data_IF_384592665267
#
_entry.id   IF_384592665267
#
_cell.length_a   1.000
_cell.length_b   1.000
_cell.length_c   1.000
_cell.angle_alpha   90.00
_cell.angle_beta   90.00
_cell.angle_gamma   90.00
#
_symmetry.space_group_name_H-M   'P 1'
#
loop_
_entity.id
_entity.type
_entity.pdbx_description
1 polymer ?
#
# COMPACT_ATOMS: atom_id res chain seq x y z
N UNK A 1 -3.53 10.05 -4.13
CA UNK A 1 -3.03 9.04 -3.42
C UNK A 1 -3.96 8.45 -2.29
N UNK A 2 -4.63 7.15 -2.06
CA UNK A 2 -5.20 7.03 -0.49
C UNK A 2 -4.28 5.96 -0.11
N UNK A 3 -4.35 6.19 1.14
CA UNK A 3 -3.72 4.53 1.83
C UNK A 3 -4.82 4.79 3.17
N UNK A 4 -4.74 2.93 3.45
CA UNK A 4 -5.40 2.79 4.68
C UNK A 4 -4.65 1.85 4.65
N UNK A 5 -4.98 1.54 6.59
CA UNK A 5 -3.76 0.98 7.13
C UNK A 5 -5.25 -0.06 8.18
N UNK A 6 -5.23 -1.18 8.42
CA UNK A 6 -5.84 -1.47 9.46
C UNK A 6 -5.85 -2.67 10.07
N UNK A 7 -6.37 -3.16 11.44
CA UNK A 7 -5.85 -4.61 11.54
C UNK A 7 -6.82 -5.44 11.64
N UNK A 8 -7.06 -6.30 10.90
CA UNK A 8 -8.01 -7.50 10.57
C UNK A 8 -8.05 -8.77 11.69
N UNK A 9 -8.48 -8.65 12.72
CA UNK A 9 -8.94 -9.17 14.17
C UNK A 9 -9.09 -10.91 13.41
N UNK A 10 -9.73 -11.22 12.26
CA UNK A 10 -9.95 -12.39 12.18
C UNK A 10 -9.05 -13.35 11.47
N UNK A 11 -8.38 -12.64 10.65
CA UNK A 11 -6.85 -13.19 9.83
C UNK A 11 -6.04 -13.00 10.98
N UNK A 12 -5.79 -11.73 11.73
CA UNK A 12 -5.16 -11.60 12.71
C UNK A 12 -3.49 -10.99 12.15
N UNK A 13 -3.70 -10.19 11.26
CA UNK A 13 -3.04 -9.30 10.67
C UNK A 13 -3.17 -8.29 10.35
N UNK A 14 -2.34 -7.05 9.95
CA UNK A 14 -2.70 -6.26 8.94
C UNK A 14 -2.46 -6.15 7.83
N UNK A 15 -3.59 -5.17 7.42
CA UNK A 15 -4.18 -4.97 5.98
C UNK A 15 -3.85 -3.71 5.78
N UNK A 16 -3.62 -3.36 4.46
CA UNK A 16 -3.34 -2.46 3.99
C UNK A 16 -4.04 -2.35 2.22
N UNK A 17 -4.39 -0.75 2.05
CA UNK A 17 -4.71 -0.73 0.58
C UNK A 17 -4.43 0.82 0.02
N UNK A 18 -3.81 0.81 -1.20
CA UNK A 18 -3.68 2.25 -1.57
C UNK A 18 -4.13 1.95 -2.93
N UNK A 19 -4.86 3.74 -3.15
CA UNK A 19 -5.29 3.93 -4.32
C UNK A 19 -4.79 4.92 -4.85
N UNK A 20 -4.21 4.73 -6.27
CA UNK A 20 -4.01 5.63 -7.37
C UNK A 20 -5.48 6.56 -7.36
N UNK A 21 -5.33 7.62 -7.11
CA UNK A 21 -6.74 8.58 -7.59
C UNK A 21 -5.78 9.33 -9.28
N UNK A 22 -7.33 9.03 -9.89
CA UNK A 22 -6.71 9.32 -11.24
C UNK A 22 -7.02 8.33 -12.70
N UNK A 23 -6.07 7.03 -12.09
CA UNK A 23 -6.49 6.03 -12.85
C UNK A 23 -7.00 4.63 -11.89
N UNK A 24 -7.17 4.86 -10.56
CA UNK A 24 -8.21 3.69 -10.11
C UNK A 24 -7.86 2.46 -9.85
N UNK A 25 -6.18 2.75 -9.65
CA UNK A 25 -5.53 1.46 -9.65
C UNK A 25 -5.33 1.41 -7.65
N UNK A 26 -5.66 -0.05 -8.00
CA UNK A 26 -5.51 -0.06 -6.43
C UNK A 26 -4.72 -1.63 -5.89
N UNK A 27 -3.48 -1.00 -5.06
CA UNK A 27 -2.93 -2.46 -4.45
C UNK A 27 -3.34 -2.52 -3.13
N UNK A 28 -3.66 -4.07 -2.90
CA UNK A 28 -3.67 -4.29 -1.30
C UNK A 28 -2.68 -5.12 -0.73
N UNK A 29 -2.27 -5.52 0.14
CA UNK A 29 -1.61 -6.41 1.03
C UNK A 29 -2.23 -6.58 2.58
N UNK A 30 -1.53 -7.77 3.02
CA UNK A 30 -1.25 -8.44 4.52
C UNK A 30 -0.08 -8.56 5.22
N UNK A 31 0.25 -8.54 6.21
CA UNK A 31 0.96 -8.75 7.07
C UNK A 31 1.39 -9.31 8.62
N UNK A 32 1.20 -9.94 9.18
CA UNK A 32 1.33 -10.17 10.43
C UNK A 32 1.58 -8.88 11.48
N UNK A 33 2.65 -8.28 10.80
CA UNK A 33 3.49 -7.57 12.00
C UNK A 33 3.00 -6.24 11.25
N UNK A 34 3.19 -4.95 12.17
CA UNK A 34 2.34 -3.36 11.37
C UNK A 34 3.52 -2.81 10.57
N UNK A 35 4.59 -3.26 11.76
CA UNK A 35 5.93 -2.69 10.41
C UNK A 35 6.37 -3.19 9.33
N UNK A 36 6.15 -4.26 8.97
CA UNK A 36 5.98 -5.60 7.59
C UNK A 36 4.72 -4.98 6.77
N UNK A 37 4.06 -4.33 7.37
CA UNK A 37 2.68 -3.76 6.52
C UNK A 37 3.04 -2.60 6.52
N UNK A 38 3.56 -1.63 7.48
CA UNK A 38 4.05 -0.26 6.80
C UNK A 38 4.93 -0.43 6.03
N UNK A 39 6.30 -1.53 5.63
CA UNK A 39 7.10 -1.78 5.03
C UNK A 39 6.59 -1.61 3.07
N UNK A 40 5.69 -2.06 3.55
CA UNK A 40 4.90 -2.88 2.03
C UNK A 40 4.35 -1.36 1.65
N UNK A 41 3.59 -0.66 2.33
CA UNK A 41 3.20 0.77 1.90
C UNK A 41 4.22 1.23 1.24
N UNK A 42 5.46 1.49 2.44
CA UNK A 42 6.07 2.44 1.48
C UNK A 42 7.09 2.19 0.56
N UNK A 43 7.33 0.52 0.06
CA UNK A 43 7.71 0.20 -1.10
C UNK A 43 6.52 0.25 -2.20
N UNK A 44 5.31 0.29 -1.90
CA UNK A 44 4.74 0.10 -3.01
C UNK A 44 4.33 2.01 -3.57
N UNK A 45 4.14 2.78 -2.57
CA UNK A 45 4.67 4.34 -2.67
C UNK A 45 5.99 4.56 -3.69
N UNK A 46 6.68 3.83 -3.62
CA UNK A 46 7.93 4.49 -3.61
C UNK A 46 7.89 3.76 -5.00
N UNK A 47 7.53 2.92 -5.29
CA UNK A 47 7.21 2.17 -6.77
C UNK A 47 6.79 3.09 -7.59
N UNK A 48 5.64 3.45 -6.95
CA UNK A 48 4.40 4.53 -7.73
C UNK A 48 5.08 5.82 -8.64
N UNK A 49 5.77 6.45 -7.42
CA UNK A 49 6.10 7.73 -7.69
C UNK A 49 7.46 7.44 -8.48
N UNK A 50 7.94 6.54 -8.48
CA UNK A 50 9.76 5.95 -9.18
C UNK A 50 9.18 5.95 -10.77
N UNK A 51 7.95 5.31 -10.53
CA UNK A 51 7.71 5.24 -12.42
C UNK A 51 6.85 6.41 -12.82
N UNK A 52 6.23 7.14 -11.99
CA UNK A 52 5.64 8.46 -12.27
C UNK A 52 6.94 9.76 -12.65
N UNK A 53 8.15 9.18 -11.92
CA UNK A 53 8.99 10.03 -12.38
C UNK A 53 9.89 9.73 -13.22
N UNK A 54 10.08 8.67 -14.16
CA UNK A 54 10.57 7.81 -14.82
C UNK A 54 10.22 8.16 -16.19
N UNK A 55 8.55 8.67 -16.59
CA UNK A 55 7.97 9.34 -17.91
C UNK A 55 8.59 10.66 -18.14
N UNK A 56 8.95 10.42 -19.33
CA UNK A 56 9.70 12.21 -19.90
C UNK A 56 8.65 12.59 -20.97
#
# INVERSE_FOLDING_TARGET
>A
MVINLWYNKQMKEWRWSLTETGIMTQHTGGQEELRDAMNDVANTVEYILDNALKEE
#
